data_IF_004830717829
#
_entry.id   IF_004830717829
#
_cell.length_a   1.000
_cell.length_b   1.000
_cell.length_c   1.000
_cell.angle_alpha   90.00
_cell.angle_beta   90.00
_cell.angle_gamma   90.00
#
_symmetry.space_group_name_H-M   'P 1'
#
loop_
_entity.id
_entity.type
_entity.pdbx_description
1 polymer ?
#
# COMPACT_ATOMS: atom_id res chain seq x y z
N UNK A 1 -7.63 -21.38 -5.57
CA UNK A 1 -8.43 -19.87 -6.11
C UNK A 1 -8.55 -19.20 -4.53
N UNK A 2 -8.45 -17.61 -4.36
CA UNK A 2 -8.75 -16.94 -3.58
C UNK A 2 -10.19 -16.79 -3.73
N UNK A 3 -10.63 -16.52 -2.50
CA UNK A 3 -12.31 -16.55 -1.99
C UNK A 3 -11.90 -15.20 -0.68
N UNK A 4 -10.81 -14.99 -0.21
CA UNK A 4 -10.77 -13.82 0.56
C UNK A 4 -9.80 -12.79 0.35
N UNK A 5 -10.15 -11.42 0.65
CA UNK A 5 -9.20 -10.33 0.27
C UNK A 5 -8.80 -9.97 1.93
N UNK A 6 -7.41 -9.22 2.36
CA UNK A 6 -7.39 -8.68 3.31
C UNK A 6 -6.68 -7.51 2.62
N UNK A 7 -6.54 -6.22 3.47
CA UNK A 7 -5.41 -5.01 3.47
C UNK A 7 -5.17 -4.87 4.79
N UNK A 8 -3.73 -4.16 4.33
CA UNK A 8 -2.96 -3.87 5.30
C UNK A 8 -2.27 -2.55 5.02
N UNK A 9 -1.41 -1.70 5.94
CA UNK A 9 -0.34 -1.11 5.33
C UNK A 9 0.96 -1.54 5.66
N UNK A 10 2.24 -0.26 5.49
CA UNK A 10 3.28 -0.83 5.65
C UNK A 10 3.48 -1.71 6.89
N UNK A 11 4.59 -2.73 6.80
CA UNK A 11 5.32 -3.94 7.21
C UNK A 11 6.35 -3.67 7.93
N UNK A 12 7.15 -2.83 6.48
CA UNK A 12 8.67 -2.55 6.85
C UNK A 12 9.42 -4.01 7.12
N UNK A 13 9.39 -4.44 6.36
CA UNK A 13 9.86 -6.43 6.60
C UNK A 13 9.86 -7.27 7.90
N UNK A 14 8.42 -6.55 8.11
CA UNK A 14 7.33 -7.54 9.18
C UNK A 14 6.42 -8.44 8.81
N UNK A 15 6.55 -8.62 8.01
CA UNK A 15 5.72 -9.24 6.88
C UNK A 15 5.31 -10.31 7.80
N UNK A 16 6.42 -11.21 8.12
CA UNK A 16 5.71 -12.48 8.94
C UNK A 16 4.86 -12.58 10.42
N UNK A 17 4.84 -11.13 10.96
CA UNK A 17 4.43 -10.88 12.10
C UNK A 17 3.29 -10.42 11.51
N UNK A 18 3.09 -9.88 10.50
CA UNK A 18 1.72 -9.27 10.62
C UNK A 18 0.68 -10.58 9.93
N UNK A 19 1.59 -11.46 9.09
CA UNK A 19 0.74 -12.94 8.64
C UNK A 19 0.88 -13.63 10.06
N UNK A 20 1.64 -13.86 11.03
CA UNK A 20 1.03 -14.64 12.07
C UNK A 20 -0.17 -14.22 12.81
N UNK A 21 -0.15 -12.79 13.17
CA UNK A 21 -1.26 -11.99 13.66
C UNK A 21 -2.32 -12.43 13.10
N UNK A 22 -2.59 -11.94 11.63
CA UNK A 22 -3.75 -13.18 10.73
C UNK A 22 -4.17 -14.44 11.15
N UNK A 23 -3.14 -15.22 11.10
CA UNK A 23 -3.56 -16.55 11.63
C UNK A 23 -4.11 -16.57 12.61
N UNK A 24 -3.69 -16.02 13.83
CA UNK A 24 -4.05 -16.30 15.17
C UNK A 24 -4.88 -15.50 15.28
N UNK A 25 -5.31 -14.17 14.92
CA UNK A 25 -6.43 -13.55 15.16
C UNK A 25 -7.73 -13.31 14.34
N UNK A 26 -7.40 -13.68 13.49
CA UNK A 26 -8.04 -13.85 11.98
C UNK A 26 -8.43 -15.53 11.56
N UNK A 27 -8.93 -16.64 12.11
CA UNK A 27 -8.03 -18.19 11.98
C UNK A 27 -9.45 -18.45 10.41
N UNK A 28 -10.17 -17.40 11.01
CA UNK A 28 -11.73 -17.85 9.49
C UNK A 28 -10.78 -17.94 8.26
N UNK A 29 -9.84 -16.69 8.26
CA UNK A 29 -8.92 -16.21 6.46
C UNK A 29 -7.93 -17.34 6.77
N UNK A 30 -8.48 -18.54 5.94
CA UNK A 30 -7.45 -19.77 5.33
C UNK A 30 -6.30 -19.47 4.71
N UNK A 31 -5.48 -19.59 5.28
CA UNK A 31 -3.72 -18.74 4.03
C UNK A 31 -3.70 -19.29 2.53
N UNK A 32 -4.37 -20.69 2.31
CA UNK A 32 -4.82 -21.32 0.78
C UNK A 32 -6.03 -20.49 0.09
N UNK A 33 -7.11 -19.51 0.76
CA UNK A 33 -7.83 -19.36 0.14
C UNK A 33 -7.88 -17.63 0.31
N UNK A 34 -7.02 -17.00 0.81
CA UNK A 34 -6.77 -16.03 1.46
C UNK A 34 -5.64 -15.13 0.34
N UNK A 35 -6.36 -13.68 -0.44
CA UNK A 35 -4.92 -12.97 -0.86
C UNK A 35 -4.89 -11.45 0.73
N UNK A 36 -3.47 -11.37 0.49
CA UNK A 36 -3.10 -9.76 1.65
C UNK A 36 -2.92 -9.00 0.65
N UNK A 37 -3.10 -7.96 0.83
CA UNK A 37 -2.55 -6.19 -0.23
C UNK A 37 -2.19 -5.54 0.95
N UNK A 38 -0.74 -5.60 0.50
CA UNK A 38 0.38 -4.84 1.42
C UNK A 38 0.27 -3.34 0.83
N UNK A 39 -0.27 -2.04 1.53
CA UNK A 39 -0.56 -0.73 0.82
C UNK A 39 1.10 -0.09 0.91
N UNK A 40 2.34 -0.65 0.29
CA UNK A 40 3.65 -0.87 0.40
C UNK A 40 4.31 -0.44 1.88
N UNK A 41 5.77 -0.42 1.08
CA UNK A 41 6.79 -0.49 2.54
C UNK A 41 6.33 -2.29 2.78
N UNK A 42 7.03 -2.52 2.21
CA UNK A 42 6.50 -4.55 2.16
C UNK A 42 8.02 -4.43 2.93
N UNK A 43 9.07 -4.27 2.93
CA UNK A 43 10.68 -4.06 2.91
C UNK A 43 11.18 -5.64 2.18
N UNK A 44 10.45 -5.85 1.17
CA UNK A 44 10.70 -7.27 0.69
C UNK A 44 12.44 -6.77 -0.31
N UNK A 45 12.17 -5.28 -1.05
CA UNK A 45 13.57 -5.02 -1.71
C UNK A 45 14.38 -3.87 -1.31
N UNK A 46 14.09 -3.96 -0.09
CA UNK A 46 15.12 -2.50 0.70
C UNK A 46 16.42 -2.72 0.70
N UNK A 47 16.88 -4.05 1.36
CA UNK A 47 18.62 -4.16 1.48
C UNK A 47 19.22 -4.30 0.38
N UNK A 48 18.80 -5.40 -0.31
CA UNK A 48 19.07 -6.02 -1.64
C UNK A 48 20.05 -6.89 -1.14
N UNK A 49 19.96 -7.33 -0.23
CA UNK A 49 21.05 -8.79 0.08
C UNK A 49 19.94 -10.00 0.82
N UNK A 50 20.64 -10.84 1.11
CA UNK A 50 20.02 -11.95 2.12
C UNK A 50 18.84 -11.48 3.24
N UNK A 51 18.83 -10.35 3.78
CA UNK A 51 18.31 -10.10 4.61
C UNK A 51 16.98 -9.90 3.80
N UNK A 52 16.65 -9.25 2.81
CA UNK A 52 15.52 -9.33 1.79
C UNK A 52 14.93 -10.78 1.42
N UNK A 53 15.66 -11.74 0.94
CA UNK A 53 15.70 -13.21 0.98
C UNK A 53 15.21 -13.84 1.93
N UNK A 54 15.42 -13.64 3.43
CA UNK A 54 15.17 -13.58 4.73
C UNK A 54 13.78 -13.88 4.69
N UNK A 55 13.97 -12.19 4.76
CA UNK A 55 12.13 -11.37 5.25
C UNK A 55 10.74 -12.39 3.84
N UNK A 56 11.42 -12.19 2.79
CA UNK A 56 10.29 -12.74 1.53
C UNK A 56 10.13 -14.42 1.82
N UNK A 57 11.12 -15.29 2.47
CA UNK A 57 10.97 -16.82 2.84
C UNK A 57 10.21 -17.12 3.97
N UNK A 58 10.10 -15.75 5.09
CA UNK A 58 9.70 -16.34 6.22
C UNK A 58 8.08 -15.86 5.98
N UNK A 59 7.92 -14.81 5.11
CA UNK A 59 6.29 -14.34 4.76
C UNK A 59 5.78 -15.52 3.93
N UNK A 60 6.61 -16.18 3.35
CA UNK A 60 6.41 -17.30 1.99
C UNK A 60 5.89 -18.27 2.84
N UNK A 61 6.35 -18.98 3.91
CA UNK A 61 6.20 -19.78 4.97
C UNK A 61 4.40 -20.10 5.53
N UNK A 62 4.40 -18.56 5.25
CA UNK A 62 2.81 -18.68 6.00
C UNK A 62 1.59 -19.20 5.14
N UNK A 63 1.69 -19.01 3.84
CA UNK A 63 0.91 -20.14 2.58
C UNK A 63 -0.20 -18.81 2.06
N UNK A 64 -0.18 -17.49 2.59
CA UNK A 64 -0.96 -16.95 2.23
C UNK A 64 -0.50 -15.86 0.84
N UNK A 65 -1.00 -15.25 -0.16
CA UNK A 65 -0.87 -14.78 -1.15
C UNK A 65 -0.63 -13.63 -1.06
N UNK A 66 0.77 -12.69 -1.15
CA UNK A 66 0.32 -11.73 -0.92
C UNK A 66 0.37 -10.65 -2.14
N UNK A 67 0.22 -9.28 -2.29
CA UNK A 67 -0.02 -8.74 -3.42
C UNK A 67 0.37 -7.46 -2.62
N UNK A 68 1.72 -7.11 -2.86
CA UNK A 68 2.71 -6.01 -2.75
C UNK A 68 2.61 -4.75 -3.46
N UNK A 69 2.11 -3.32 -3.16
CA UNK A 69 2.01 -2.29 -3.80
C UNK A 69 3.45 -1.99 -3.41
N UNK A 70 4.58 -0.87 -4.24
CA UNK A 70 5.52 -0.55 -3.85
C UNK A 70 5.38 0.70 -3.11
N UNK A 71 6.01 1.06 -2.19
CA UNK A 71 6.23 2.27 -0.80
C UNK A 71 7.38 2.92 -1.90
N UNK A 72 8.50 4.00 -0.95
CA UNK A 72 9.36 4.42 -1.03
C UNK A 72 10.59 3.85 -0.14
N UNK A 73 10.30 2.72 0.85
CA UNK A 73 10.93 2.29 1.42
C UNK A 73 11.71 1.11 0.50
N UNK A 74 11.38 1.17 -0.89
CA UNK A 74 12.14 -0.34 -1.70
C UNK A 74 12.39 0.22 -2.79
N UNK A 75 13.13 -0.37 -3.32
CA UNK A 75 13.86 -0.10 -5.08
C UNK A 75 12.25 -1.12 -5.64
N UNK A 76 12.38 -0.15 -6.84
CA UNK A 76 11.09 -0.85 -7.61
C UNK A 76 11.61 -1.87 -8.00
N UNK A 77 10.55 -3.25 -8.06
CA UNK A 77 10.66 -4.70 -7.76
C UNK A 77 11.18 -4.89 -9.53
N UNK A 78 11.23 -4.42 -10.50
CA UNK A 78 11.80 -4.75 -11.64
C UNK A 78 13.10 -4.49 -11.69
N UNK A 79 13.70 -4.04 -10.38
CA UNK A 79 15.39 -3.92 -10.37
C UNK A 79 15.21 -5.15 -9.43
N UNK A 80 15.03 -5.80 -9.00
CA UNK A 80 15.49 -6.91 -8.03
C UNK A 80 16.41 -7.71 -8.41
N UNK A 81 17.15 -8.03 -7.60
CA UNK A 81 18.51 -8.66 -7.74
C UNK A 81 18.13 -10.29 -7.98
N UNK A 82 17.19 -10.72 -8.09
CA UNK A 82 16.91 -11.77 -8.57
C UNK A 82 15.82 -11.64 -10.30
N UNK A 83 15.28 -12.68 -10.87
CA UNK A 83 15.13 -13.11 -11.87
C UNK A 83 13.05 -12.43 -11.80
N UNK A 84 12.53 -11.28 -11.97
CA UNK A 84 11.71 -11.01 -11.95
C UNK A 84 10.33 -11.67 -13.19
N UNK A 85 9.77 -12.07 -12.97
CA UNK A 85 8.59 -12.89 -13.85
C UNK A 85 7.88 -11.78 -14.22
N UNK A 86 7.04 -11.56 -15.44
CA UNK A 86 5.95 -11.31 -15.92
C UNK A 86 4.90 -11.89 -16.10
N UNK A 87 3.65 -11.64 -15.59
CA UNK A 87 2.96 -12.81 -15.64
C UNK A 87 1.23 -12.25 -15.60
N UNK A 88 0.55 -12.86 -16.45
CA UNK A 88 -1.11 -12.46 -16.04
C UNK A 88 -1.49 -13.04 -15.30
N UNK A 89 -2.16 -12.61 -14.13
CA UNK A 89 -2.84 -12.93 -12.50
C UNK A 89 -4.28 -13.12 -12.73
N UNK A 90 -5.15 -14.42 -13.22
CA UNK A 90 -6.39 -14.38 -13.31
C UNK A 90 -7.19 -13.88 -11.96
N UNK A 91 -6.60 -13.96 -10.50
CA UNK A 91 -6.86 -13.36 -9.37
C UNK A 91 -6.90 -11.75 -9.41
N UNK A 92 -6.14 -10.98 -9.91
CA UNK A 92 -6.13 -9.60 -10.45
C UNK A 92 -6.79 -9.17 -11.70
N UNK A 93 -7.00 -10.10 -12.84
CA UNK A 93 -7.12 -10.29 -14.16
C UNK A 93 -6.11 -8.58 -14.46
N UNK A 94 -4.65 -9.00 -14.36
CA UNK A 94 -4.23 -7.81 -14.82
C UNK A 94 -2.87 -8.85 -14.34
N UNK A 95 -1.58 -7.82 -15.08
CA UNK A 95 -0.28 -7.78 -15.25
C UNK A 95 0.13 -7.78 -13.50
N UNK A 96 1.62 -8.27 -13.13
CA UNK A 96 1.95 -8.80 -12.01
C UNK A 96 3.66 -9.43 -12.37
N UNK A 97 4.05 -8.61 -10.85
CA UNK A 97 5.57 -9.13 -11.22
C UNK A 97 5.76 -10.48 -9.96
N UNK A 98 6.66 -11.39 -9.74
CA UNK A 98 6.81 -11.90 -8.48
C UNK A 98 8.33 -12.24 -9.16
N UNK A 99 8.71 -13.36 -7.82
CA UNK A 99 10.26 -14.31 -8.45
C UNK A 99 10.03 -15.81 -8.54
N UNK A 100 10.58 -16.23 -9.01
CA UNK A 100 9.88 -17.86 -9.20
C UNK A 100 10.16 -19.00 -7.95
N UNK A 101 11.59 -17.76 -7.26
CA UNK A 101 11.63 -18.55 -6.10
C UNK A 101 10.29 -18.59 -4.55
N UNK A 102 9.55 -17.49 -4.61
CA UNK A 102 8.09 -16.66 -3.99
C UNK A 102 7.56 -16.86 -5.06
N UNK A 103 6.36 -17.75 -5.26
CA UNK A 103 4.85 -17.77 -6.18
C UNK A 103 3.91 -17.12 -5.46
N UNK A 104 4.18 -17.20 -4.32
CA UNK A 104 3.01 -16.88 -3.07
C UNK A 104 3.41 -15.13 -3.32
N UNK A 105 4.36 -14.11 -3.42
CA UNK A 105 4.89 -13.26 -3.16
C UNK A 105 4.55 -12.21 -4.51
N UNK A 106 3.53 -11.32 -4.95
CA UNK A 106 3.17 -10.85 -6.04
C UNK A 106 3.62 -9.48 -5.56
N UNK A 107 3.54 -9.14 -6.82
CA UNK A 107 3.75 -7.39 -6.71
C UNK A 107 2.83 -6.21 -7.67
N UNK A 108 2.41 -5.60 -7.41
CA UNK A 108 1.48 -4.57 -8.50
C UNK A 108 2.78 -4.11 -9.09
N UNK A 109 2.46 -3.75 -10.52
CA UNK A 109 3.64 -3.53 -11.55
C UNK A 109 3.92 -2.10 -10.53
N UNK A 110 5.12 -1.79 -11.36
CA UNK A 110 5.92 -0.35 -10.86
C UNK A 110 5.86 1.25 -11.22
N UNK A 111 4.50 1.22 -11.60
CA UNK A 111 3.76 2.18 -12.72
C UNK A 111 2.23 2.56 -11.99
N UNK A 112 1.74 3.24 -11.97
CA UNK A 112 -0.27 3.21 -12.69
C UNK A 112 -0.40 2.16 -13.36
N UNK A 113 -1.19 1.05 -12.80
CA UNK A 113 -1.75 0.29 -13.30
C UNK A 113 -3.13 -0.27 -12.64
N UNK A 114 -4.21 -0.55 -14.07
CA UNK A 114 -5.47 -1.22 -13.32
C UNK A 114 -5.46 -2.56 -13.17
N UNK A 115 -6.48 -2.90 -12.65
CA UNK A 115 -6.45 -4.57 -12.38
C UNK A 115 -8.15 -4.89 -11.87
N UNK A 116 -8.50 -5.69 -11.81
CA UNK A 116 -10.09 -6.44 -11.24
C UNK A 116 -9.66 -6.89 -10.32
N UNK A 117 -10.32 -6.78 -9.23
CA UNK A 117 -10.33 -7.25 -7.57
C UNK A 117 -11.43 -7.47 -7.31
N UNK A 118 -11.69 -8.93 -7.27
CA UNK A 118 -13.31 -9.49 -6.54
C UNK A 118 -14.44 -8.99 -7.68
N UNK A 119 -14.24 -8.76 -9.05
CA UNK A 119 -15.27 -7.58 -10.19
C UNK A 119 -15.71 -6.23 -9.65
N UNK A 120 -14.16 -5.91 -9.03
CA UNK A 120 -14.37 -4.12 -8.19
C UNK A 120 -13.24 -3.90 -9.51
N UNK A 121 -13.25 -2.28 -9.84
CA UNK A 121 -12.29 -2.19 -10.78
C UNK A 121 -11.45 -1.40 -9.87
N UNK A 122 -9.86 -1.80 -9.83
CA UNK A 122 -8.74 -0.91 -9.14
C UNK A 122 -7.55 -0.40 -9.96
N UNK A 123 -7.71 0.64 -9.80
CA UNK A 123 -6.39 1.38 -9.55
C UNK A 123 -5.35 1.74 -8.65
N UNK A 124 -3.69 0.93 -9.13
CA UNK A 124 -3.03 0.61 -8.26
C UNK A 124 -1.83 1.99 -8.45
N UNK A 125 -1.27 2.79 -7.72
CA UNK A 125 -0.70 4.20 -7.83
C UNK A 125 0.87 3.79 -6.67
N UNK A 126 2.08 3.46 -6.98
CA UNK A 126 3.24 3.40 -6.27
C UNK A 126 3.89 4.23 -6.02
N UNK A 127 4.67 4.04 -4.93
CA UNK A 127 6.03 5.28 -4.90
C UNK A 127 5.20 6.30 -3.70
N UNK A 128 6.31 7.19 -3.49
CA UNK A 128 6.02 8.32 -2.13
C UNK A 128 7.79 8.82 -1.94
N UNK A 129 7.49 9.83 -1.37
CA UNK A 129 8.81 10.64 -1.17
C UNK A 129 9.04 10.17 0.64
N UNK A 130 10.37 10.08 0.50
CA UNK A 130 11.02 9.58 1.92
C UNK A 130 11.45 11.15 2.17
N UNK A 131 11.01 11.02 3.37
CA UNK A 131 10.57 12.44 4.39
C UNK A 131 12.10 12.58 4.83
N UNK A 132 12.82 11.31 5.56
CA UNK A 132 14.08 10.75 6.19
C UNK A 132 15.54 10.61 5.01
N UNK A 133 15.28 11.07 3.71
CA UNK A 133 16.27 10.99 2.37
C UNK A 133 16.83 11.13 2.94
N UNK A 134 17.59 12.92 3.08
CA UNK A 134 19.10 13.02 4.36
C UNK A 134 19.65 12.49 5.37
N UNK A 135 18.66 12.44 6.19
CA UNK A 135 19.27 11.46 7.48
C UNK A 135 19.73 9.58 6.76
N UNK A 136 18.68 8.93 5.93
CA UNK A 136 19.25 8.09 5.32
C UNK A 136 20.66 8.41 4.48
N UNK A 137 20.62 9.39 3.94
CA UNK A 137 21.94 9.54 3.05
C UNK A 137 23.09 9.86 4.00
N UNK A 138 22.72 10.70 4.99
CA UNK A 138 24.09 11.57 5.66
C UNK A 138 24.67 9.60 6.85
N UNK A 139 23.99 8.72 7.08
CA UNK A 139 24.13 7.51 7.42
C UNK A 139 24.20 6.17 6.84
N UNK A 140 24.22 6.78 5.56
CA UNK A 140 24.55 5.33 4.32
C UNK A 140 23.72 4.53 4.19
N UNK A 141 22.47 4.57 4.48
CA UNK A 141 21.31 3.80 4.36
C UNK A 141 20.80 4.07 3.20
N UNK A 142 19.97 3.11 2.93
CA UNK A 142 19.39 2.45 1.52
C UNK A 142 18.36 3.64 0.80
N UNK A 143 18.58 4.30 0.29
CA UNK A 143 17.36 5.35 -0.35
C UNK A 143 17.02 5.06 -2.11
N UNK A 144 16.23 4.89 -2.56
CA UNK A 144 16.01 4.80 -3.75
C UNK A 144 15.83 6.23 -4.88
N UNK A 145 16.71 6.33 -5.69
CA UNK A 145 16.24 8.05 -6.88
C UNK A 145 14.96 7.96 -7.18
N UNK A 146 14.57 7.13 -7.71
CA UNK A 146 13.09 6.42 -8.40
C UNK A 146 12.11 6.11 -7.32
N UNK A 147 12.05 6.29 -6.28
CA UNK A 147 11.03 5.70 -5.03
C UNK A 147 9.58 6.36 -5.60
N UNK A 148 9.63 7.90 -6.29
CA UNK A 148 8.51 8.68 -6.51
C UNK A 148 8.23 8.10 -7.98
N UNK A 149 7.04 8.67 -8.53
CA UNK A 149 7.12 8.65 -10.34
C UNK A 149 7.40 9.51 -10.75
N UNK A 150 8.00 9.10 -12.05
CA UNK A 150 8.31 10.58 -12.80
C UNK A 150 7.20 11.17 -13.35
N UNK A 151 7.84 12.10 -14.07
CA UNK A 151 6.61 13.32 -14.72
C UNK A 151 6.25 12.89 -15.77
N UNK A 152 7.08 11.98 -16.52
CA UNK A 152 6.53 10.92 -17.82
C UNK A 152 5.70 9.71 -17.55
N UNK A 153 6.07 9.02 -16.10
CA UNK A 153 4.93 8.33 -15.83
C UNK A 153 3.53 8.39 -15.16
N UNK A 154 3.83 9.81 -14.56
CA UNK A 154 2.74 11.01 -14.10
C UNK A 154 1.62 11.08 -15.25
N UNK A 155 2.49 11.79 -16.36
CA UNK A 155 1.97 12.46 -17.68
C UNK A 155 0.77 10.91 -18.32
N UNK A 156 1.75 9.46 -18.62
CA UNK A 156 0.95 8.49 -19.37
C UNK A 156 -0.02 8.29 -18.35
N UNK A 157 0.11 8.22 -16.78
CA UNK A 157 -1.20 7.88 -15.69
C UNK A 157 -2.14 8.42 -16.30
N UNK A 158 -2.25 9.85 -16.38
CA UNK A 158 -3.37 11.02 -16.63
C UNK A 158 -3.55 10.54 -18.10
N UNK A 159 -3.11 10.20 -19.04
CA UNK A 159 -3.83 10.29 -20.17
C UNK A 159 -4.02 8.94 -20.58
N UNK A 160 -3.74 7.74 -19.91
CA UNK A 160 -4.92 6.72 -19.34
C UNK A 160 -5.23 6.36 -19.31
N UNK A 161 -5.75 7.09 -17.60
CA UNK A 161 -6.63 6.95 -16.66
C UNK A 161 -7.76 7.71 -16.70
N UNK A 162 -7.49 8.78 -17.45
CA UNK A 162 -8.23 10.31 -17.65
C UNK A 162 -10.00 9.70 -18.08
N UNK A 163 -10.90 9.98 -17.45
CA UNK A 163 -12.51 9.48 -17.57
C UNK A 163 -13.09 8.07 -17.33
N UNK A 164 -11.78 7.11 -16.36
CA UNK A 164 -11.64 6.03 -16.09
C UNK A 164 -12.65 5.99 -14.54
N UNK A 165 -13.44 5.04 -14.75
CA UNK A 165 -14.32 4.61 -13.25
C UNK A 165 -13.66 3.76 -12.59
N UNK A 166 -13.42 3.57 -11.27
CA UNK A 166 -12.31 2.68 -10.39
C UNK A 166 -13.46 2.62 -9.43
N UNK A 167 -14.19 1.32 -8.79
CA UNK A 167 -14.39 1.09 -7.67
C UNK A 167 -13.74 1.49 -6.40
N UNK A 168 -12.50 1.07 -6.56
CA UNK A 168 -11.22 1.11 -5.49
C UNK A 168 -9.90 1.76 -6.02
N UNK A 169 -8.90 2.74 -5.07
CA UNK A 169 -7.78 3.44 -5.64
C UNK A 169 -7.35 2.68 -4.44
N UNK A 170 -6.11 2.23 -4.56
CA UNK A 170 -4.59 1.80 -3.46
C UNK A 170 -3.61 2.51 -4.19
N UNK A 171 -3.22 3.31 -2.94
CA UNK A 171 -2.28 4.05 -3.56
C UNK A 171 -1.28 4.01 -1.81
N UNK A 172 -0.04 3.96 -2.50
CA UNK A 172 1.32 3.95 -1.22
C UNK A 172 1.02 5.55 -0.40
N UNK A 173 1.36 6.91 -0.83
CA UNK A 173 0.60 8.02 -0.21
C UNK A 173 -0.56 8.84 -0.48
N UNK A 174 -0.74 9.32 -0.34
CA UNK A 174 -2.22 10.40 -0.65
C UNK A 174 -2.03 12.00 -1.04
N UNK A 175 -2.96 11.70 -1.83
CA UNK A 175 -3.52 14.00 -2.08
C UNK A 175 -3.17 14.47 -0.98
N UNK A 176 -2.02 15.81 -1.64
CA UNK A 176 -1.95 16.55 -0.98
C UNK A 176 -3.01 16.98 -0.12
N UNK A 177 -4.37 17.31 -0.02
CA UNK A 177 -5.37 17.94 0.72
C UNK A 177 -5.70 16.99 1.96
N UNK A 178 -5.42 15.43 1.53
CA UNK A 178 -5.46 14.43 2.55
C UNK A 178 -4.42 14.21 3.32
N UNK A 179 -3.06 14.56 3.57
CA UNK A 179 -1.88 14.29 3.98
C UNK A 179 -2.25 14.88 5.28
N UNK A 180 -2.11 14.07 6.18
CA UNK A 180 -2.09 13.88 7.95
C UNK A 180 -1.26 14.77 8.33
N UNK A 181 -1.52 16.37 8.21
CA UNK A 181 -0.28 17.06 9.20
C UNK A 181 0.02 17.11 10.37
N UNK A 182 -1.37 16.82 10.95
CA UNK A 182 -1.17 15.96 12.52
C UNK A 182 -0.46 15.57 13.02
N UNK A 183 0.03 14.31 11.84
CA UNK A 183 1.28 12.97 12.04
C UNK A 183 2.25 13.74 11.93
N UNK A 184 2.73 14.88 11.54
CA UNK A 184 4.28 15.03 10.56
C UNK A 184 5.14 15.38 11.96
N UNK A 185 5.98 14.86 11.25
CA UNK A 185 7.36 14.59 12.52
C UNK A 185 7.94 16.27 12.94
N UNK A 186 8.12 16.89 14.26
CA UNK A 186 8.32 18.22 14.69
C UNK A 186 9.44 18.54 14.19
N UNK A 187 10.33 17.80 13.68
CA UNK A 187 11.86 17.38 13.71
C UNK A 187 12.65 17.93 12.22
N UNK A 188 11.38 17.43 11.22
CA UNK A 188 11.63 17.59 9.68
C UNK A 188 11.08 18.81 9.08
N UNK A 189 11.63 19.65 8.88
CA UNK A 189 11.68 20.86 8.28
C UNK A 189 10.75 20.82 6.83
N UNK A 190 9.42 20.62 6.96
CA UNK A 190 8.80 20.64 6.01
C UNK A 190 9.32 21.43 4.54
N UNK A 191 10.00 22.59 4.23
CA UNK A 191 9.89 23.07 3.49
C UNK A 191 11.25 22.47 2.61
N UNK A 192 11.43 20.73 2.85
CA UNK A 192 12.43 20.47 2.38
C UNK A 192 12.27 19.30 1.76
N UNK A 193 10.71 18.64 2.03
CA UNK A 193 10.19 17.55 1.31
C UNK A 193 9.11 17.95 0.35
N UNK A 194 10.16 17.13 -0.84
CA UNK A 194 9.63 16.72 -2.25
C UNK A 194 7.96 16.59 -1.82
N UNK A 195 7.22 17.42 -2.66
CA UNK A 195 5.32 16.95 -2.00
C UNK A 195 5.29 16.90 -3.64
N UNK A 196 5.56 17.06 -4.78
CA UNK A 196 5.33 16.95 -5.76
C UNK A 196 4.48 15.60 -6.41
N UNK A 197 4.58 14.32 -5.71
CA UNK A 197 3.55 13.02 -6.33
C UNK A 197 2.32 13.50 -5.25
N UNK A 198 2.55 13.80 -4.19
CA UNK A 198 1.02 14.33 -3.12
C UNK A 198 0.44 15.54 -3.93
N UNK A 199 1.11 16.53 -4.74
CA UNK A 199 0.12 17.38 -5.57
C UNK A 199 -0.19 17.17 -7.08
N UNK A 200 0.49 15.97 -7.67
CA UNK A 200 0.18 15.63 -8.68
C UNK A 200 -1.56 14.08 -8.35
N UNK A 201 -1.27 14.00 -7.15
CA UNK A 201 -2.36 12.86 -6.88
C UNK A 201 -3.72 13.99 -6.66
N UNK A 202 -3.71 15.35 -6.26
CA UNK A 202 -4.50 16.25 -5.46
C UNK A 202 -5.25 16.41 -7.03
N UNK A 203 -4.13 16.80 -8.08
CA UNK A 203 -4.64 17.02 -9.38
C UNK A 203 -5.54 15.43 -10.02
N UNK A 204 -4.85 14.65 -10.11
CA UNK A 204 -4.86 13.66 -10.62
C UNK A 204 -6.20 13.30 -10.13
N UNK A 205 -6.60 12.84 -8.68
CA UNK A 205 -7.98 12.57 -8.24
C UNK A 205 -9.46 12.99 -8.64
N UNK A 206 -9.45 14.28 -9.90
CA UNK A 206 -10.28 14.80 -10.50
C UNK A 206 -10.46 14.67 -11.77
N UNK A 207 -9.62 13.75 -12.14
CA UNK A 207 -9.65 13.37 -13.78
C UNK A 207 -10.32 11.97 -14.18
N UNK A 208 -10.74 11.12 -12.80
CA UNK A 208 -11.37 10.35 -13.01
C UNK A 208 -12.70 9.87 -12.09
N UNK A 209 -13.66 9.25 -11.89
CA UNK A 209 -14.54 8.75 -10.82
C UNK A 209 -13.80 7.67 -9.67
N UNK A 210 -14.13 7.77 -8.65
CA UNK A 210 -13.63 7.04 -7.85
C UNK A 210 -14.38 6.73 -6.44
N UNK A 211 -14.60 5.96 -6.07
CA UNK A 211 -15.67 5.93 -4.71
C UNK A 211 -14.50 5.03 -3.18
N UNK A 212 -13.77 4.30 -3.10
CA UNK A 212 -12.75 4.38 -2.19
C UNK A 212 -11.10 4.33 -2.51
N UNK A 213 -10.72 5.04 -1.60
CA UNK A 213 -9.42 5.16 -1.35
C UNK A 213 -8.76 5.03 -0.15
N UNK A 214 -7.75 3.49 -0.48
CA UNK A 214 -6.54 3.06 0.52
C UNK A 214 -5.27 3.41 0.28
N UNK A 215 -4.65 3.85 1.55
CA UNK A 215 -3.22 4.34 1.30
C UNK A 215 -2.55 3.85 3.08
N UNK A 216 -1.33 4.37 2.66
CA UNK A 216 -0.48 3.74 3.78
C UNK A 216 0.72 4.95 4.13
N UNK A 217 1.72 4.79 4.49
CA UNK A 217 2.59 5.88 4.43
C UNK A 217 2.89 6.53 5.63
N UNK A 218 1.76 7.32 6.44
CA UNK A 218 1.77 8.22 7.23
C UNK A 218 1.84 7.43 8.62
N UNK A 219 1.51 5.77 8.81
CA UNK A 219 2.16 5.10 9.88
C UNK A 219 1.09 5.28 10.68
N UNK A 220 -0.10 5.43 10.55
CA UNK A 220 -1.59 4.99 11.29
C UNK A 220 -2.66 4.61 10.42
N UNK A 221 -3.71 4.01 11.33
CA UNK A 221 -4.92 3.47 11.03
C UNK A 221 -5.75 4.54 11.31
N UNK A 222 -6.20 5.17 10.32
CA UNK A 222 -7.59 6.31 10.34
C UNK A 222 -8.77 6.56 9.33
N UNK A 223 -9.61 6.85 9.24
CA UNK A 223 -10.53 7.10 8.54
C UNK A 223 -10.50 8.83 7.78
N UNK A 224 -10.01 9.22 7.03
CA UNK A 224 -9.71 10.58 6.98
C UNK A 224 -10.98 11.44 6.16
N UNK A 225 -11.59 10.73 5.73
CA UNK A 225 -13.03 11.09 5.52
C UNK A 225 -13.37 10.06 4.80
N UNK A 226 -15.26 10.12 4.16
CA UNK A 226 -15.80 9.16 3.62
C UNK A 226 -15.06 8.68 2.20
N UNK A 227 -15.17 7.60 2.33
CA UNK A 227 -14.05 7.00 0.82
C UNK A 227 -12.83 7.25 0.81
N UNK A 228 -12.00 7.62 1.99
CA UNK A 228 -10.60 7.42 1.95
C UNK A 228 -10.44 6.69 3.91
N UNK A 229 -9.52 5.81 3.40
CA UNK A 229 -8.86 5.08 4.76
C UNK A 229 -7.55 5.24 4.40
N UNK A 230 -6.52 5.41 5.58
CA UNK A 230 -5.05 5.38 5.81
C UNK A 230 -5.46 3.79 6.67
N UNK A 231 -4.25 2.91 6.30
CA UNK A 231 -3.57 2.29 6.69
C UNK A 231 -2.21 1.91 7.26
N UNK A 232 -2.13 1.32 8.47
CA UNK A 232 -0.46 0.90 9.06
C UNK A 232 -0.81 -0.27 10.00
N UNK A 233 -1.21 -0.65 11.01
CA UNK A 233 -0.97 -1.99 11.77
C UNK A 233 -2.40 -2.65 11.68
N UNK A 234 -3.33 -1.78 11.24
CA UNK A 234 -4.95 -2.58 11.08
C UNK A 234 -5.07 -3.76 9.84
N UNK A 235 -5.72 -4.78 10.17
CA UNK A 235 -5.72 -5.59 8.87
C UNK A 235 -7.20 -5.39 9.12
N UNK A 236 -7.88 -5.21 7.78
CA UNK A 236 -8.99 -5.47 7.33
C UNK A 236 -9.72 -6.53 6.05
N UNK A 237 -10.36 -6.90 6.83
CA UNK A 237 -11.31 -7.59 5.04
C UNK A 237 -11.87 -6.41 3.87
N UNK A 238 -11.01 -6.62 2.65
CA UNK A 238 -11.43 -5.61 1.57
C UNK A 238 -12.52 -4.98 0.85
N UNK A 239 -13.40 -6.69 0.90
CA UNK A 239 -14.75 -6.46 0.85
C UNK A 239 -15.47 -5.80 1.93
N UNK A 240 -15.26 -5.94 3.39
CA UNK A 240 -16.12 -4.77 4.50
C UNK A 240 -15.46 -3.18 4.09
N UNK A 241 -14.12 -2.90 3.63
CA UNK A 241 -13.95 -1.68 3.72
C UNK A 241 -14.72 -1.29 2.21
N UNK A 242 -14.92 -1.82 0.98
CA UNK A 242 -15.97 -1.48 0.34
C UNK A 242 -17.24 -1.15 0.72
N UNK A 243 -17.73 -2.01 1.00
CA UNK A 243 -19.34 -2.08 1.27
C UNK A 243 -19.70 -0.95 2.51
N UNK A 244 -18.98 -0.90 3.46
CA UNK A 244 -19.13 0.63 4.14
C UNK A 244 -19.12 1.77 3.49
N UNK A 245 -18.43 1.67 2.31
CA UNK A 245 -18.43 3.28 1.49
C UNK A 245 -19.40 3.18 0.68
N UNK A 246 -20.04 1.95 -0.04
CA UNK A 246 -20.92 1.84 -0.38
C UNK A 246 -22.47 1.88 0.39
N UNK A 247 -22.52 1.40 1.24
CA UNK A 247 -23.32 2.19 1.96
C UNK A 247 -23.86 3.22 2.61
N UNK A 248 -22.65 4.15 3.06
CA UNK A 248 -22.45 5.26 3.14
C UNK A 248 -22.86 6.12 1.98
N UNK A 249 -22.68 6.19 0.53
CA UNK A 249 -22.99 6.79 -0.47
C UNK A 249 -24.61 6.45 -0.64
N UNK A 250 -24.92 5.09 -0.77
CA UNK A 250 -26.10 5.19 -0.15
C UNK A 250 -27.48 5.69 0.79
N UNK A 251 -26.84 6.49 1.67
CA UNK A 251 -27.43 6.93 2.50
C UNK A 251 -27.83 6.72 4.37
N UNK A 252 -27.43 4.74 3.68
CA UNK A 252 -27.44 4.27 4.92
C UNK A 252 -26.65 4.67 6.33
N UNK A 253 -27.40 4.79 7.69
CA UNK A 253 -26.55 5.58 8.89
C UNK A 253 -25.69 4.25 9.25
N UNK A 254 -24.32 4.45 9.49
CA UNK A 254 -23.42 4.30 9.92
C UNK A 254 -22.99 4.10 10.96
N UNK A 255 -23.53 3.68 11.67
CA UNK A 255 -23.27 3.46 13.63
C UNK A 255 -21.53 3.47 14.16
N UNK A 256 -20.76 3.42 13.27
CA UNK A 256 -19.27 3.43 13.42
C UNK A 256 -18.40 4.65 12.91
N UNK A 257 -19.14 5.67 12.36
CA UNK A 257 -18.27 6.72 11.90
C UNK A 257 -18.30 7.34 13.21
N UNK A 258 -18.17 7.38 14.35
CA UNK A 258 -17.41 8.17 15.44
C UNK A 258 -15.65 7.10 15.35
N UNK A 259 -14.92 8.51 14.71
CA UNK A 259 -13.52 8.78 14.93
C UNK A 259 -13.10 7.86 16.34
N UNK A 260 -12.79 6.58 16.29
CA UNK A 260 -12.21 5.49 17.31
C UNK A 260 -10.90 6.84 17.91
N UNK A 261 -11.45 6.88 19.30
CA UNK A 261 -10.23 7.90 20.15
C UNK A 261 -9.07 7.52 19.78
N UNK A 262 -8.01 8.97 19.45
CA UNK A 262 -6.58 8.42 19.42
C UNK A 262 -5.84 7.76 20.00
N UNK A 263 -6.77 7.03 21.24
CA UNK A 263 -6.46 6.41 22.72
C UNK A 263 -5.75 4.69 22.38
N UNK A 264 -7.04 4.56 21.89
CA UNK A 264 -6.25 3.06 21.90
C UNK A 264 -5.52 1.80 21.71
N UNK A 265 -4.20 2.82 20.92
CA UNK A 265 -2.97 2.14 20.69
C UNK A 265 -1.24 2.97 20.80
N UNK A 266 -1.76 3.69 22.79
CA UNK A 266 -0.62 3.80 23.13
C UNK A 266 0.42 2.91 23.67
N UNK A 267 0.42 1.48 22.70
CA UNK A 267 1.17 0.74 23.79
C UNK A 267 2.84 0.96 22.98
N UNK A 268 3.33 1.28 24.55
CA UNK A 268 4.72 2.14 24.28
C UNK A 268 5.62 0.74 23.49
N UNK A 269 6.17 1.29 22.55
CA UNK A 269 6.67 0.85 20.89
C UNK A 269 8.29 2.19 20.47
N UNK A 270 8.98 2.08 21.11
CA UNK A 270 10.08 2.95 21.16
C UNK A 270 10.21 2.72 19.34
N UNK A 271 9.72 4.01 18.81
CA UNK A 271 10.21 4.47 17.65
C UNK A 271 11.93 4.46 17.39
N UNK A 272 12.17 3.33 16.65
CA UNK A 272 13.81 2.82 16.31
C UNK A 272 13.83 3.65 15.21
N UNK A 273 13.72 4.88 15.39
CA UNK A 273 14.37 5.78 13.92
C UNK A 273 15.51 4.95 12.85
#
# INVERSE_FOLDING_TARGET
>A
MIKNWLITGDTHGKTAQRLAYIKEMMPEYKPEETAVIILGDVGFNYYKNKKDWKNKHQASEFGYTLYCLRGNHEDRFSNSITEIVYQHDPNVSGMIMYENEFPNIKYFLDWVNSYIIMGKHVLTIPGAYSVDKWHRLQNDWMWFPDEQLTAEEMQEAEDEFKYGEFDLVLSHTCPYDWMPTDLFLNCVDQSTVDKSMELWLNKFRHMFTWYTWCFGHYHADRIERPGVEMFYTEVENLETVIQRWDDYYDGKELDWWLPKSPNYWMGEGKVDV
#
